data_IF_140652070356
#
_entry.id   IF_140652070356
#
_cell.length_a   1.000
_cell.length_b   1.000
_cell.length_c   1.000
_cell.angle_alpha   90.00
_cell.angle_beta   90.00
_cell.angle_gamma   90.00
#
_symmetry.space_group_name_H-M   'P 1'
#
loop_
_entity.id
_entity.type
_entity.pdbx_description
1 polymer ?
#
# COMPACT_ATOMS: atom_id res chain seq x y z
N UNK A 1 -40.56 31.41 6.05
CA UNK A 1 -40.00 30.38 7.03
C UNK A 1 -40.60 29.04 6.95
N UNK A 2 -41.16 28.28 6.05
CA UNK A 2 -41.40 27.15 5.54
C UNK A 2 -40.83 25.87 5.18
N UNK A 3 -39.80 25.86 4.73
CA UNK A 3 -38.99 24.98 3.97
C UNK A 3 -38.00 24.37 4.95
N UNK A 4 -37.93 24.52 6.38
CA UNK A 4 -37.35 24.05 7.17
C UNK A 4 -37.64 22.45 7.05
N UNK A 5 -39.04 21.87 7.50
CA UNK A 5 -39.63 20.57 7.44
C UNK A 5 -39.24 20.05 6.23
N UNK A 6 -38.76 20.27 5.11
CA UNK A 6 -38.98 20.13 3.55
C UNK A 6 -37.51 18.95 3.15
N UNK A 7 -36.31 20.38 4.28
CA UNK A 7 -34.75 19.65 4.37
C UNK A 7 -35.00 17.98 4.68
N UNK A 8 -35.64 18.02 5.83
CA UNK A 8 -35.62 16.34 5.93
C UNK A 8 -36.27 15.01 4.80
N UNK A 9 -37.28 15.46 4.46
CA UNK A 9 -38.09 15.00 3.07
C UNK A 9 -37.01 14.75 1.70
N UNK A 10 -36.22 16.15 2.15
CA UNK A 10 -35.12 15.84 0.69
C UNK A 10 -34.26 15.04 1.06
N UNK A 11 -33.66 14.97 2.53
CA UNK A 11 -32.88 13.67 2.85
C UNK A 11 -33.16 12.30 2.69
N UNK A 12 -34.16 12.14 3.20
CA UNK A 12 -34.79 11.15 2.74
C UNK A 12 -35.49 10.62 1.55
N UNK A 13 -35.33 11.22 0.84
CA UNK A 13 -35.35 11.29 -0.50
C UNK A 13 -34.35 10.54 -1.40
N UNK A 14 -32.77 11.32 -0.78
CA UNK A 14 -32.07 10.91 -1.67
C UNK A 14 -31.57 9.88 -1.20
N UNK A 15 -31.34 9.52 0.04
CA UNK A 15 -31.31 8.08 0.30
C UNK A 15 -32.49 6.96 0.25
N UNK A 16 -33.22 7.43 -0.44
CA UNK A 16 -34.17 5.55 -0.86
C UNK A 16 -35.06 5.71 0.17
N UNK A 17 -35.28 6.32 1.28
CA UNK A 17 -36.39 6.05 2.77
C UNK A 17 -37.79 6.46 2.48
N UNK A 18 -38.21 7.52 1.60
CA UNK A 18 -39.08 7.70 1.39
C UNK A 18 -40.20 6.67 0.29
N UNK A 19 -41.33 6.54 0.95
CA UNK A 19 -42.44 5.78 0.40
C UNK A 19 -43.16 6.77 -1.31
N UNK A 20 -43.68 6.56 -2.24
CA UNK A 20 -43.94 6.36 -3.48
C UNK A 20 -44.98 7.80 -3.23
N UNK A 21 -45.79 8.07 -2.04
CA UNK A 21 -47.04 9.44 -1.65
C UNK A 21 -46.19 10.23 -1.21
N UNK A 22 -44.99 9.88 -0.14
CA UNK A 22 -44.18 10.81 0.20
C UNK A 22 -43.06 11.51 -0.99
N UNK A 23 -42.77 10.84 -1.82
CA UNK A 23 -41.96 11.21 -2.78
C UNK A 23 -42.94 11.91 -3.73
N UNK A 24 -43.79 12.27 -4.65
CA UNK A 24 -45.44 12.81 -4.69
C UNK A 24 -45.13 14.14 -4.26
N UNK A 25 -45.54 14.17 -3.18
CA UNK A 25 -45.67 15.40 -2.18
C UNK A 25 -44.51 16.07 -2.16
N UNK A 26 -43.43 15.92 -2.40
CA UNK A 26 -41.82 16.42 -2.27
C UNK A 26 -41.85 17.00 -3.14
N UNK A 27 -41.94 16.14 -4.75
CA UNK A 27 -41.76 16.46 -6.44
C UNK A 27 -43.00 17.65 -6.43
N UNK A 28 -44.02 17.73 -5.96
CA UNK A 28 -45.07 19.17 -6.24
C UNK A 28 -44.64 20.05 -5.64
N UNK A 29 -44.35 19.99 -3.99
CA UNK A 29 -43.51 21.07 -3.30
C UNK A 29 -42.56 21.53 -4.36
N UNK A 30 -41.10 21.18 -4.64
CA UNK A 30 -39.69 20.95 -5.80
C UNK A 30 -40.39 21.75 -6.38
N UNK A 31 -41.76 21.51 -7.63
CA UNK A 31 -41.87 21.99 -8.39
C UNK A 31 -42.06 23.65 -8.22
N UNK A 32 -42.63 23.93 -6.98
CA UNK A 32 -43.21 25.44 -6.62
C UNK A 32 -42.07 26.19 -5.57
N UNK A 33 -40.89 25.70 -5.38
CA UNK A 33 -40.71 25.96 -4.54
C UNK A 33 -38.55 26.23 -4.92
N UNK A 34 -37.68 27.08 -5.19
CA UNK A 34 -36.62 27.33 -6.08
C UNK A 34 -35.40 26.52 -5.15
N UNK A 35 -35.95 27.14 -3.61
CA UNK A 35 -34.75 27.09 -2.43
C UNK A 35 -34.98 25.28 -2.47
N UNK A 36 -36.08 24.63 -2.54
CA UNK A 36 -36.23 23.25 -1.78
C UNK A 36 -35.03 22.58 -3.53
N UNK A 37 -35.60 22.80 -4.43
CA UNK A 37 -34.59 22.34 -5.52
C UNK A 37 -33.23 22.29 -5.92
N UNK A 38 -32.94 23.38 -5.08
CA UNK A 38 -31.95 23.88 -5.37
C UNK A 38 -30.96 23.07 -4.28
N UNK A 39 -31.95 22.58 -3.68
CA UNK A 39 -31.30 21.82 -1.98
C UNK A 39 -30.88 20.17 -2.65
N UNK A 40 -32.26 19.61 -3.22
CA UNK A 40 -32.01 18.38 -3.64
C UNK A 40 -31.30 18.32 -4.69
N UNK A 41 -31.04 18.88 -5.68
CA UNK A 41 -29.82 19.11 -6.71
C UNK A 41 -28.42 19.11 -5.69
N UNK A 42 -28.65 19.74 -4.92
CA UNK A 42 -27.47 19.64 -4.20
C UNK A 42 -26.59 18.40 -3.19
N UNK A 43 -28.09 18.16 -2.56
CA UNK A 43 -28.10 16.60 -1.92
C UNK A 43 -27.60 15.39 -3.28
N UNK A 44 -28.23 15.70 -3.84
CA UNK A 44 -28.14 14.32 -5.17
C UNK A 44 -26.62 14.19 -5.49
N UNK A 45 -26.21 15.41 -5.75
CA UNK A 45 -24.80 15.89 -6.42
C UNK A 45 -24.04 15.05 -5.42
N UNK A 46 -24.36 15.39 -4.32
CA UNK A 46 -23.13 14.86 -3.37
C UNK A 46 -23.34 13.92 -3.39
N UNK A 47 -24.59 13.23 -2.95
CA UNK A 47 -24.62 11.57 -3.00
C UNK A 47 -23.93 11.36 -4.36
N UNK A 48 -24.27 11.62 -5.15
CA UNK A 48 -23.16 10.91 -6.76
C UNK A 48 -21.56 10.87 -6.36
N UNK A 49 -21.34 12.23 -6.15
CA UNK A 49 -19.58 12.11 -5.95
C UNK A 49 -19.04 11.26 -4.28
N UNK A 50 -20.08 11.21 -3.84
CA UNK A 50 -19.66 10.44 -2.25
C UNK A 50 -19.55 8.73 -2.48
N UNK A 51 -20.66 8.53 -3.37
CA UNK A 51 -21.12 6.86 -3.37
C UNK A 51 -19.91 6.51 -3.93
N UNK A 52 -18.75 5.95 -3.61
CA UNK A 52 -17.60 5.02 -4.10
C UNK A 52 -18.51 3.87 -4.57
N UNK A 53 -17.83 3.59 -6.05
CA UNK A 53 -18.60 2.64 -6.93
C UNK A 53 -17.96 1.31 -5.92
N UNK A 54 -19.26 0.65 -5.00
CA UNK A 54 -19.25 -0.56 -5.10
C UNK A 54 -18.72 -1.44 -6.39
N UNK A 55 -17.22 -1.99 -5.77
CA UNK A 55 -16.70 -2.79 -7.64
C UNK A 55 -17.96 -3.87 -7.62
N UNK A 56 -18.54 -3.96 -8.76
CA UNK A 56 -19.25 -5.15 -9.29
C UNK A 56 -18.16 -6.52 -8.94
N UNK A 57 -18.42 -7.64 -8.61
CA UNK A 57 -17.84 -8.48 -7.80
C UNK A 57 -16.88 -9.08 -9.22
N UNK A 58 -15.92 -8.52 -9.03
CA UNK A 58 -14.11 -8.79 -10.00
C UNK A 58 -14.02 -10.54 -9.87
N UNK A 59 -14.37 -10.76 -11.43
CA UNK A 59 -14.53 -12.80 -11.73
C UNK A 59 -13.03 -12.39 -10.81
N UNK A 60 -13.49 -14.17 -10.36
CA UNK A 60 -12.70 -14.73 -9.68
C UNK A 60 -10.86 -15.44 -10.28
N UNK A 61 -10.15 -14.44 -10.15
CA UNK A 61 -8.68 -14.46 -10.90
C UNK A 61 -7.79 -14.72 -10.45
N UNK A 62 -8.05 -15.94 -9.57
CA UNK A 62 -7.64 -16.34 -8.01
C UNK A 62 -7.11 -17.95 -9.40
N UNK A 63 -7.54 -18.26 -9.67
CA UNK A 63 -7.26 -19.46 -10.50
C UNK A 63 -6.42 -19.50 -11.80
N UNK A 64 -6.64 -18.31 -12.25
CA UNK A 64 -5.65 -17.75 -13.33
C UNK A 64 -4.28 -17.51 -13.08
N UNK A 65 -4.03 -16.67 -11.95
CA UNK A 65 -2.84 -16.05 -11.45
C UNK A 65 -2.20 -17.40 -11.01
N UNK A 66 -2.80 -18.41 -9.85
CA UNK A 66 -2.35 -19.52 -9.37
C UNK A 66 -1.84 -20.78 -10.69
N UNK A 67 -2.46 -20.51 -11.59
CA UNK A 67 -2.07 -21.08 -12.77
C UNK A 67 -1.08 -21.05 -13.33
N UNK A 68 -1.22 -19.71 -13.60
CA UNK A 68 0.03 -19.16 -14.42
C UNK A 68 1.50 -19.21 -13.64
N UNK A 69 1.29 -19.11 -12.34
CA UNK A 69 2.88 -19.32 -11.43
C UNK A 69 2.94 -20.77 -11.51
N UNK A 70 2.16 -21.72 -11.45
CA UNK A 70 2.47 -23.48 -11.55
C UNK A 70 3.05 -23.40 -12.90
N UNK A 71 2.62 -23.02 -14.18
CA UNK A 71 3.14 -23.09 -15.63
C UNK A 71 4.73 -22.57 -15.49
N UNK A 72 4.47 -21.54 -14.71
CA UNK A 72 6.17 -20.76 -14.65
C UNK A 72 6.88 -21.65 -14.37
N UNK A 73 6.81 -22.08 -13.52
CA UNK A 73 7.50 -22.86 -12.59
C UNK A 73 8.01 -24.38 -12.92
N UNK A 74 7.01 -25.00 -13.61
CA UNK A 74 6.99 -26.10 -14.36
C UNK A 74 8.17 -26.08 -15.46
N UNK A 75 7.77 -24.68 -16.19
CA UNK A 75 9.18 -24.37 -17.68
C UNK A 75 10.46 -24.06 -17.08
N UNK A 76 10.35 -23.58 -15.30
CA UNK A 76 11.84 -22.95 -15.35
C UNK A 76 12.33 -23.87 -15.00
N UNK A 77 11.84 -25.32 -14.15
CA UNK A 77 12.30 -26.84 -13.85
C UNK A 77 12.61 -27.67 -15.24
N UNK A 78 11.94 -27.42 -16.09
CA UNK A 78 12.51 -28.36 -17.34
C UNK A 78 13.59 -27.37 -18.03
N UNK A 79 14.04 -26.07 -18.20
CA UNK A 79 14.81 -25.43 -18.49
C UNK A 79 16.38 -25.88 -17.47
N UNK A 80 15.99 -26.06 -15.91
CA UNK A 80 17.26 -26.46 -15.13
C UNK A 80 17.91 -27.52 -15.53
N UNK A 81 16.85 -28.58 -16.13
CA UNK A 81 17.06 -30.32 -16.12
C UNK A 81 18.19 -30.09 -17.26
N UNK A 82 17.66 -29.45 -18.34
CA UNK A 82 18.24 -29.31 -19.86
C UNK A 82 20.01 -28.99 -19.12
N UNK A 83 19.99 -27.49 -18.61
CA UNK A 83 21.54 -27.21 -18.31
C UNK A 83 22.02 -28.13 -17.43
N UNK A 84 21.73 -28.91 -16.37
CA UNK A 84 22.31 -29.41 -15.49
C UNK A 84 22.95 -31.11 -16.21
N UNK A 85 22.49 -31.33 -17.79
CA UNK A 85 22.66 -32.24 -18.57
C UNK A 85 23.49 -31.92 -19.24
N UNK A 86 23.62 -30.88 -19.43
CA UNK A 86 24.60 -30.13 -20.62
C UNK A 86 26.27 -29.48 -19.40
N UNK A 87 26.05 -29.67 -18.36
CA UNK A 87 27.18 -29.10 -17.99
C UNK A 87 27.55 -30.40 -17.72
N UNK A 88 26.83 -31.74 -17.14
CA UNK A 88 27.60 -33.08 -16.76
C UNK A 88 28.10 -33.40 -17.65
N UNK A 89 27.57 -33.41 -18.69
CA UNK A 89 28.55 -33.66 -20.08
C UNK A 89 29.82 -33.10 -20.91
N UNK A 90 30.15 -31.90 -20.25
CA UNK A 90 30.88 -31.17 -20.41
C UNK A 90 32.23 -31.56 -19.05
N UNK A 91 31.60 -31.69 -17.97
CA UNK A 91 32.49 -32.24 -16.97
C UNK A 91 33.40 -33.73 -16.80
N UNK A 92 32.76 -34.52 -17.45
CA UNK A 92 33.18 -35.49 -17.46
C UNK A 92 34.14 -35.90 -18.95
N UNK A 93 34.08 -34.68 -20.14
CA UNK A 93 34.97 -34.71 -20.90
C UNK A 93 36.01 -33.91 -20.48
N UNK A 94 35.82 -33.53 -18.98
CA UNK A 94 36.97 -32.43 -18.64
C UNK A 94 38.32 -33.02 -17.47
N UNK A 95 37.60 -34.37 -16.68
CA UNK A 95 38.64 -35.15 -15.50
C UNK A 95 39.44 -36.00 -16.02
N UNK A 96 39.95 -35.77 -16.98
CA UNK A 96 41.38 -36.58 -17.36
C UNK A 96 42.60 -35.90 -17.44
N UNK A 97 42.91 -34.63 -16.80
CA UNK A 97 44.21 -33.64 -16.58
C UNK A 97 43.66 -33.36 -15.41
N UNK A 98 44.02 -33.30 -14.32
CA UNK A 98 45.13 -32.95 -13.16
C UNK A 98 45.03 -33.52 -11.82
N UNK A 99 46.01 -34.57 -11.72
CA UNK A 99 45.92 -34.90 -10.31
C UNK A 99 47.56 -34.39 -9.65
N UNK A 100 46.97 -33.08 -9.01
CA UNK A 100 48.05 -32.67 -7.62
C UNK A 100 47.88 -33.07 -6.54
N UNK A 101 48.71 -32.65 -5.06
CA UNK A 101 48.15 -33.29 -4.16
C UNK A 101 48.26 -32.11 -3.34
N UNK A 102 47.42 -32.23 -2.28
CA UNK A 102 47.08 -31.27 -1.30
C UNK A 102 47.78 -30.72 -0.49
N UNK A 103 48.07 -29.46 0.04
CA UNK A 103 48.72 -28.97 0.64
C UNK A 103 47.58 -28.06 1.63
N UNK A 104 47.89 -28.64 2.85
CA UNK A 104 46.61 -28.20 4.32
C UNK A 104 48.20 -26.73 4.43
N UNK A 105 47.52 -25.76 4.64
CA UNK A 105 47.93 -24.87 5.81
C UNK A 105 47.03 -24.82 7.27
N UNK A 106 47.82 -24.67 8.18
CA UNK A 106 46.36 -24.14 9.27
C UNK A 106 46.45 -22.49 9.26
N UNK A 107 45.23 -22.06 9.75
CA UNK A 107 45.15 -20.62 10.27
C UNK A 107 43.84 -20.81 11.54
N UNK A 108 44.60 -20.90 12.82
CA UNK A 108 44.46 -20.69 14.15
C UNK A 108 43.29 -19.60 14.19
N UNK A 109 42.08 -19.70 14.95
CA UNK A 109 40.93 -18.46 14.99
C UNK A 109 41.30 -17.20 15.16
N UNK A 110 40.81 -16.37 14.52
CA UNK A 110 40.48 -14.94 15.50
C UNK A 110 39.18 -14.23 15.88
N UNK A 111 38.81 -14.28 17.43
CA UNK A 111 37.58 -13.49 17.92
C UNK A 111 37.95 -12.10 17.46
N UNK A 112 36.47 -11.63 17.51
CA UNK A 112 36.02 -10.13 18.01
C UNK A 112 35.93 -8.95 16.91
N UNK A 113 34.44 -9.19 16.30
CA UNK A 113 34.43 -7.60 16.66
C UNK A 113 33.06 -7.35 15.90
N UNK A 114 32.16 -7.28 16.74
CA UNK A 114 30.91 -6.15 16.18
C UNK A 114 31.11 -5.11 15.71
N UNK A 115 30.93 -5.10 14.51
CA UNK A 115 31.52 -3.66 14.13
C UNK A 115 30.29 -3.33 13.99
N UNK A 116 29.35 -1.42 13.82
CA UNK A 116 28.74 -0.77 13.85
C UNK A 116 27.49 -1.00 12.80
N UNK A 117 26.51 -1.39 12.74
CA UNK A 117 25.78 -1.42 11.71
C UNK A 117 25.77 -0.50 10.95
N UNK A 118 26.10 -0.05 9.58
CA UNK A 118 25.59 0.39 8.84
C UNK A 118 24.37 1.36 8.49
N UNK A 119 23.72 2.17 9.24
CA UNK A 119 22.43 2.53 9.33
C UNK A 119 22.33 2.86 8.33
N UNK A 120 21.69 2.01 7.37
CA UNK A 120 20.54 2.15 5.81
C UNK A 120 19.72 3.25 6.15
N UNK A 121 19.74 4.90 5.57
CA UNK A 121 18.62 5.55 5.75
C UNK A 121 17.65 5.07 3.61
N UNK A 122 16.77 5.56 4.19
CA UNK A 122 15.54 5.53 3.14
C UNK A 122 14.60 6.40 3.23
N UNK A 123 14.63 6.71 2.22
CA UNK A 123 13.71 8.97 2.20
C UNK A 123 12.44 8.32 1.34
N UNK A 124 10.92 8.74 2.02
CA UNK A 124 9.95 8.21 1.15
C UNK A 124 9.48 9.65 1.24
N UNK A 125 9.09 9.88 -0.01
CA UNK A 125 8.44 11.13 -0.74
C UNK A 125 7.26 11.15 -0.48
N UNK A 126 5.83 12.37 -0.04
CA UNK A 126 5.16 12.41 -0.35
C UNK A 126 4.75 13.75 -1.06
N UNK A 127 4.15 13.85 -1.95
CA UNK A 127 3.49 15.38 -2.82
C UNK A 127 1.73 14.54 -3.31
N UNK A 128 1.01 15.40 -3.07
CA UNK A 128 -0.72 15.38 -3.44
C UNK A 128 -0.91 14.52 -2.23
N UNK A 129 -1.35 13.41 -2.71
CA UNK A 129 -2.41 12.20 -2.24
C UNK A 129 -1.12 10.89 -2.04
N UNK A 130 -0.42 10.79 -2.67
CA UNK A 130 0.71 9.87 -2.56
C UNK A 130 2.21 9.63 -1.73
N UNK A 131 2.34 8.40 -1.40
CA UNK A 131 3.83 8.26 -1.15
C UNK A 131 4.48 7.44 -2.12
N UNK A 132 5.24 8.09 -2.44
CA UNK A 132 6.31 7.58 -3.75
C UNK A 132 6.31 6.30 -3.71
N UNK A 133 6.57 5.50 -2.32
CA UNK A 133 7.38 3.91 -1.62
C UNK A 133 5.99 3.76 -0.68
N UNK A 134 5.44 2.99 -1.22
CA UNK A 134 4.25 2.29 -0.14
C UNK A 134 4.23 0.97 0.51
N UNK A 135 4.91 0.44 0.00
CA UNK A 135 5.77 -1.31 0.45
C UNK A 135 7.63 -0.80 0.58
N UNK A 136 7.80 -1.19 1.54
CA UNK A 136 8.80 -1.23 1.98
C UNK A 136 9.74 -2.37 2.84
N UNK A 137 10.98 -3.00 2.32
CA UNK A 137 11.36 -4.08 3.23
C UNK A 137 12.80 -3.72 3.98
N UNK A 138 12.80 -3.49 5.27
CA UNK A 138 13.92 -2.95 5.31
C UNK A 138 14.36 -4.13 6.71
N UNK A 139 15.59 -3.81 6.72
CA UNK A 139 16.33 -4.66 7.93
C UNK A 139 16.16 -3.82 9.36
N UNK A 140 16.94 -4.23 10.56
CA UNK A 140 17.01 -3.78 11.89
C UNK A 140 18.00 -2.74 11.57
N UNK A 141 17.81 -1.83 12.17
CA UNK A 141 18.35 -0.10 12.46
C UNK A 141 18.24 0.36 10.94
N UNK A 142 17.16 -0.10 10.43
CA UNK A 142 17.16 1.06 9.06
C UNK A 142 16.72 2.35 9.65
N UNK A 143 17.06 3.55 9.09
CA UNK A 143 16.00 4.73 9.17
C UNK A 143 15.33 5.36 7.87
N UNK A 144 13.77 5.30 8.61
CA UNK A 144 13.14 6.06 7.29
C UNK A 144 12.99 7.34 7.24
N UNK A 145 12.65 7.71 6.48
CA UNK A 145 12.58 9.54 6.20
C UNK A 145 11.52 9.85 5.80
N UNK A 146 10.36 10.41 5.86
CA UNK A 146 9.20 10.80 5.62
C UNK A 146 9.80 12.50 4.87
N UNK A 147 9.62 13.01 4.13
CA UNK A 147 9.61 14.22 3.30
C UNK A 147 8.50 14.75 2.71
N UNK A 148 7.92 15.56 2.76
CA UNK A 148 7.22 16.36 1.72
C UNK A 148 7.54 17.28 0.98
N UNK A 149 7.41 16.72 -0.20
CA UNK A 149 7.95 17.49 -1.97
C UNK A 149 6.33 18.10 -2.28
N UNK A 150 5.75 18.03 -2.13
CA UNK A 150 4.30 18.50 -2.26
C UNK A 150 4.20 19.90 -1.11
N UNK A 151 2.70 20.83 -1.84
CA UNK A 151 2.47 21.89 -1.43
C UNK A 151 1.68 22.16 -0.02
N UNK A 152 1.05 20.96 -0.11
CA UNK A 152 -0.04 20.90 1.38
C UNK A 152 0.17 20.18 2.37
N UNK A 153 0.69 20.28 3.70
CA UNK A 153 0.31 19.33 5.07
C UNK A 153 -0.09 18.84 4.98
N UNK A 154 0.70 17.16 5.03
CA UNK A 154 0.06 15.87 5.30
C UNK A 154 0.27 15.79 7.01
N UNK A 155 -0.97 14.56 7.70
CA UNK A 155 -1.01 14.37 8.73
C UNK A 155 -0.31 12.99 8.89
N UNK A 156 1.05 12.29 8.82
CA UNK A 156 1.14 11.42 9.31
C UNK A 156 0.76 10.64 10.46
N UNK A 157 0.19 9.72 10.51
CA UNK A 157 -0.07 8.65 11.40
C UNK A 157 0.79 7.20 10.81
N UNK A 158 1.02 6.58 12.15
CA UNK A 158 2.18 5.48 11.99
C UNK A 158 1.40 4.43 13.03
N UNK A 159 1.47 3.11 12.39
CA UNK A 159 1.06 2.62 13.69
C UNK A 159 2.90 1.67 13.91
N UNK A 160 3.48 1.91 15.56
CA UNK A 160 4.89 1.84 16.19
C UNK A 160 4.58 0.60 17.32
N UNK A 161 4.81 -0.75 17.05
CA UNK A 161 4.57 -1.78 18.25
C UNK A 161 3.50 -1.61 18.85
N UNK A 162 2.48 -1.39 18.06
CA UNK A 162 1.06 -1.31 18.75
C UNK A 162 0.63 -0.33 19.39
N UNK A 163 1.69 1.43 18.91
CA UNK A 163 1.17 2.72 19.34
C UNK A 163 1.04 3.46 18.43
N UNK A 164 0.07 4.25 18.05
CA UNK A 164 -0.49 4.90 17.37
C UNK A 164 0.26 6.74 17.57
N UNK A 165 1.23 6.80 16.52
CA UNK A 165 1.77 8.46 16.64
C UNK A 165 1.29 9.00 15.21
N UNK A 166 1.20 10.47 15.74
CA UNK A 166 0.90 11.31 14.63
C UNK A 166 1.38 12.08 14.68
N UNK A 167 1.88 12.78 13.48
CA UNK A 167 2.64 14.29 13.47
C UNK A 167 2.14 14.70 12.12
N UNK A 168 2.33 16.10 11.99
CA UNK A 168 2.27 16.61 11.11
C UNK A 168 3.36 17.19 9.96
N UNK A 169 3.24 16.96 8.78
CA UNK A 169 4.10 17.38 7.71
C UNK A 169 3.96 18.49 6.69
N UNK A 170 4.53 19.42 7.15
CA UNK A 170 4.32 20.62 6.41
C UNK A 170 5.23 20.95 5.23
N UNK A 171 4.79 21.18 3.89
CA UNK A 171 6.01 21.08 2.83
C UNK A 171 7.40 21.49 3.44
N UNK A 172 8.15 20.79 2.67
CA UNK A 172 9.61 20.35 2.83
C UNK A 172 10.42 19.72 4.36
N UNK A 173 9.11 19.77 5.05
CA UNK A 173 9.72 18.59 6.41
C UNK A 173 10.13 17.41 6.45
N UNK A 174 10.42 17.00 6.82
CA UNK A 174 11.07 15.89 6.79
C UNK A 174 10.98 15.03 8.46
N UNK A 175 10.40 14.11 8.57
CA UNK A 175 9.81 13.03 9.78
C UNK A 175 10.93 11.98 9.54
N UNK A 176 12.03 11.48 10.88
CA UNK A 176 12.92 10.48 10.96
C UNK A 176 12.39 9.51 11.79
N UNK A 177 12.28 8.11 11.27
CA UNK A 177 12.19 7.27 12.56
C UNK A 177 13.24 6.11 12.39
N UNK A 178 14.11 5.62 12.95
CA UNK A 178 15.06 4.45 13.05
C UNK A 178 13.77 2.93 13.48
N UNK A 179 13.89 1.84 12.56
CA UNK A 179 13.71 0.72 13.04
C UNK A 179 14.22 -0.40 13.55
N UNK A 180 14.39 -0.71 14.56
CA UNK A 180 15.21 -1.94 15.51
C UNK A 180 14.56 -2.81 15.66
N UNK A 181 13.20 -3.17 15.73
CA UNK A 181 12.87 -4.50 15.58
C UNK A 181 12.20 -4.79 14.35
N UNK A 182 12.09 -6.39 14.82
CA UNK A 182 11.02 -6.92 13.49
C UNK A 182 9.64 -6.88 13.29
N UNK A 183 8.92 -6.44 12.45
CA UNK A 183 7.40 -6.04 12.35
C UNK A 183 7.35 -5.42 10.69
N UNK A 184 5.73 -5.64 10.57
CA UNK A 184 5.03 -5.10 9.80
C UNK A 184 4.36 -3.71 10.52
N UNK A 185 4.91 -2.74 9.77
CA UNK A 185 4.55 -1.07 10.23
C UNK A 185 3.78 -0.25 9.39
N UNK A 186 2.61 -0.22 9.66
CA UNK A 186 1.81 0.28 8.87
C UNK A 186 1.42 1.76 8.87
N UNK A 187 1.28 3.05 7.90
CA UNK A 187 0.94 4.04 8.07
C UNK A 187 0.17 4.51 7.23
N UNK A 188 -0.31 6.00 7.28
CA UNK A 188 -1.38 6.52 6.51
C UNK A 188 -1.34 7.81 6.85
N UNK A 189 -1.89 8.83 5.29
CA UNK A 189 -2.18 10.10 6.07
C UNK A 189 -3.49 9.96 6.45
N UNK A 190 -4.01 10.46 7.92
CA UNK A 190 -5.44 11.18 8.37
C UNK A 190 -6.50 11.59 7.23
N UNK A 191 -5.85 12.82 6.64
CA UNK A 191 -6.11 14.16 5.87
C UNK A 191 -6.78 13.54 4.60
N UNK A 192 -5.94 12.68 4.03
CA UNK A 192 -6.88 11.82 2.72
C UNK A 192 -6.46 10.17 2.77
N UNK A 193 -8.20 10.01 2.31
CA UNK A 193 -8.29 8.74 1.84
C UNK A 193 -7.56 7.83 1.10
N UNK A 194 -7.34 6.92 1.63
CA UNK A 194 -6.46 6.17 0.68
C UNK A 194 -4.66 5.77 0.66
N UNK A 195 -3.95 6.88 1.21
CA UNK A 195 -2.98 7.26 1.43
C UNK A 195 -2.32 6.41 2.24
N UNK A 196 -2.04 5.18 2.12
CA UNK A 196 -1.28 4.10 3.01
C UNK A 196 0.00 3.82 2.48
N UNK A 197 0.80 3.13 3.26
CA UNK A 197 1.62 2.50 3.18
C UNK A 197 2.37 1.33 4.27
N UNK A 198 3.26 0.93 4.04
CA UNK A 198 3.88 -0.30 5.25
C UNK A 198 5.21 -0.58 4.97
N UNK A 199 5.94 -0.67 6.29
CA UNK A 199 7.29 -1.03 6.31
C UNK A 199 7.30 -2.36 6.68
N UNK A 200 7.93 -3.36 5.98
CA UNK A 200 8.24 -4.61 6.47
C UNK A 200 9.85 -4.43 7.04
N UNK A 201 9.79 -5.47 8.19
CA UNK A 201 11.05 -5.03 8.86
C UNK A 201 11.48 -6.58 9.11
N UNK A 202 12.83 -6.93 8.62
CA UNK A 202 13.16 -8.30 9.18
C UNK A 202 14.80 -8.57 9.12
N UNK A 203 15.41 -8.90 9.67
CA UNK A 203 16.42 -9.74 10.05
C UNK A 203 17.22 -10.11 8.89
#
# INVERSE_FOLDING_TARGET
>A
MVCAAWFERISAAVDGELDDGALQDLDDHCSTCPSCTSARRRLEDLRRRSLVRIPHEAPELTATVLGGEAAARLRARTRRRGAVLAVAAVVIAASLAFAGPLRRSPSTPRPSAGGPTATTSVTIKTVDDSFDQRDLRAVRGTTIQWTNDGNHTHRLVRHLGGELVSSDLAPGRTETITFNQDGNYEYYCSVHRGMTGRILVSS
#
